data_IF_406219915267
#
_entry.id   IF_406219915267
#
_cell.length_a   1.000
_cell.length_b   1.000
_cell.length_c   1.000
_cell.angle_alpha   90.00
_cell.angle_beta   90.00
_cell.angle_gamma   90.00
#
_symmetry.space_group_name_H-M   'P 1'
#
loop_
_entity.id
_entity.type
_entity.pdbx_description
1 polymer ?
#
# COMPACT_ATOMS: atom_id res chain seq x y z
N UNK A 1 10.00 -12.28 2.46
CA UNK A 1 9.07 -13.07 1.63
C UNK A 1 8.95 -12.36 0.47
N UNK A 2 9.31 -12.69 -0.70
CA UNK A 2 8.90 -11.82 -1.89
C UNK A 2 7.38 -12.15 -1.88
N UNK A 3 6.42 -11.01 -2.53
CA UNK A 3 5.09 -11.02 -2.59
C UNK A 3 4.75 -11.79 -3.98
N UNK A 4 3.62 -12.32 -4.07
CA UNK A 4 2.64 -13.03 -5.15
C UNK A 4 1.87 -11.79 -5.59
N UNK A 5 1.77 -11.03 -5.00
CA UNK A 5 0.77 -9.55 -5.51
C UNK A 5 0.79 -8.30 -4.83
N UNK A 6 0.92 -7.51 -5.47
CA UNK A 6 1.44 -6.56 -4.94
C UNK A 6 0.27 -5.33 -4.81
N UNK A 7 -0.70 -4.58 -3.71
CA UNK A 7 -1.59 -3.59 -3.69
C UNK A 7 -0.38 -2.48 -3.33
N UNK A 8 -0.95 -1.53 -4.52
CA UNK A 8 -0.51 -0.30 -3.96
C UNK A 8 -1.84 0.83 -3.74
N UNK A 9 -1.90 1.20 -2.66
CA UNK A 9 -3.02 2.25 -1.96
C UNK A 9 -2.54 3.58 -2.38
N UNK A 10 -3.53 4.00 -3.07
CA UNK A 10 -3.36 5.42 -3.60
C UNK A 10 -4.16 5.96 -4.82
N UNK A 11 -4.43 7.36 -5.41
CA UNK A 11 -5.38 7.78 -5.91
C UNK A 11 -4.83 7.42 -7.70
N UNK A 12 -5.25 7.34 -8.14
CA UNK A 12 -5.53 7.08 -9.82
C UNK A 12 -4.53 8.13 -10.46
N UNK A 13 -4.66 9.14 -9.85
CA UNK A 13 -4.30 10.81 -10.32
C UNK A 13 -2.55 10.76 -10.04
N UNK A 14 -2.00 10.20 -9.21
CA UNK A 14 -0.70 10.02 -8.56
C UNK A 14 0.31 9.14 -8.74
N UNK A 15 1.08 10.20 -10.02
CA UNK A 15 2.48 9.92 -10.15
C UNK A 15 3.48 8.94 -9.80
N UNK A 16 3.08 9.56 -8.60
CA UNK A 16 4.64 8.20 -7.29
C UNK A 16 3.92 6.78 -7.45
N UNK A 17 2.17 6.93 -7.28
CA UNK A 17 1.45 5.67 -6.88
C UNK A 17 1.63 4.63 -8.03
N UNK A 18 1.73 5.24 -9.10
CA UNK A 18 1.58 4.71 -10.40
C UNK A 18 2.90 4.00 -10.72
N UNK A 19 3.96 5.01 -10.35
CA UNK A 19 5.29 4.46 -10.45
C UNK A 19 5.60 3.18 -9.64
N UNK A 20 4.93 2.88 -8.54
CA UNK A 20 5.25 1.68 -7.55
C UNK A 20 4.33 0.36 -8.16
N UNK A 21 3.33 0.76 -8.82
CA UNK A 21 3.10 -0.32 -9.46
C UNK A 21 3.53 -0.87 -10.69
N UNK A 22 4.23 0.25 -11.67
CA UNK A 22 5.29 -0.13 -12.48
C UNK A 22 6.60 -1.45 -12.24
N UNK A 23 6.93 -0.64 -11.28
CA UNK A 23 8.12 -0.97 -10.56
C UNK A 23 7.69 -2.46 -10.17
N UNK A 24 6.61 -3.05 -9.47
CA UNK A 24 6.56 -4.23 -8.96
C UNK A 24 6.23 -5.25 -10.21
N UNK A 25 5.27 -4.80 -11.57
CA UNK A 25 5.35 -5.25 -12.46
C UNK A 25 6.24 -5.70 -13.33
N UNK A 26 6.98 -4.59 -13.46
CA UNK A 26 8.63 -4.67 -14.11
C UNK A 26 9.57 -5.69 -13.37
N UNK A 27 9.18 -6.45 -12.08
CA UNK A 27 10.07 -7.19 -11.23
C UNK A 27 8.63 -8.64 -11.18
N UNK A 28 8.19 -8.67 -12.34
CA UNK A 28 7.04 -10.12 -12.70
C UNK A 28 5.88 -10.00 -12.03
N UNK A 29 6.36 -9.71 -10.62
CA UNK A 29 4.65 -9.43 -9.96
C UNK A 29 2.95 -9.08 -9.95
N UNK A 30 2.30 -9.37 -10.61
CA UNK A 30 0.76 -8.53 -10.64
C UNK A 30 0.88 -7.23 -9.80
N UNK A 31 0.34 -6.47 -9.96
CA UNK A 31 0.24 -5.40 -9.21
C UNK A 31 -0.88 -4.32 -9.56
N UNK A 32 -1.58 -4.15 -8.40
CA UNK A 32 -2.50 -3.30 -8.34
C UNK A 32 -2.84 -1.78 -7.41
N UNK A 33 -3.31 -0.97 -8.72
CA UNK A 33 -3.36 0.55 -7.92
C UNK A 33 -4.85 0.70 -7.39
N UNK A 34 -5.13 0.54 -5.88
CA UNK A 34 -6.67 0.40 -5.38
C UNK A 34 -6.69 1.99 -4.81
N UNK A 35 -7.70 2.83 -4.30
CA UNK A 35 -8.08 3.85 -3.24
C UNK A 35 -8.68 3.37 -2.03
N UNK A 36 -8.95 2.21 -2.05
CA UNK A 36 -9.14 1.62 -0.98
C UNK A 36 -9.52 0.14 -0.65
N UNK A 37 -10.11 -0.66 0.12
CA UNK A 37 -10.46 -2.02 0.63
C UNK A 37 -11.11 -2.44 -0.78
N UNK A 38 -12.39 -1.50 -1.02
CA UNK A 38 -13.19 -2.14 -1.77
C UNK A 38 -13.11 -2.46 -3.35
N UNK A 39 -11.92 -2.02 -4.00
CA UNK A 39 -11.01 -1.73 -5.15
C UNK A 39 -10.73 -3.18 -5.17
N UNK A 40 -10.46 -4.07 -4.59
CA UNK A 40 -9.65 -5.01 -4.25
C UNK A 40 -10.76 -6.32 -5.12
N UNK A 41 -10.41 -6.71 -6.14
CA UNK A 41 -11.13 -7.54 -6.80
C UNK A 41 -10.70 -9.27 -6.09
N UNK A 42 -11.46 -10.08 -5.39
CA UNK A 42 -11.10 -11.45 -4.84
C UNK A 42 -10.51 -12.29 -5.52
N UNK A 43 -10.84 -11.93 -7.03
CA UNK A 43 -10.34 -13.31 -8.03
C UNK A 43 -8.33 -12.72 -8.34
N UNK A 44 -8.38 -11.69 -7.53
CA UNK A 44 -6.76 -11.05 -7.50
C UNK A 44 -5.93 -12.02 -6.34
N UNK A 45 -6.95 -12.45 -5.49
CA UNK A 45 -6.43 -13.65 -4.20
C UNK A 45 -6.62 -14.54 -4.48
N UNK A 46 -6.76 -15.17 -5.87
CA UNK A 46 -6.83 -16.59 -6.24
C UNK A 46 -5.16 -17.17 -5.97
N UNK A 47 -4.74 -18.18 -5.51
CA UNK A 47 -3.37 -19.06 -5.42
C UNK A 47 -2.44 -17.76 -4.57
N UNK A 48 -2.60 -16.72 -3.86
CA UNK A 48 -2.04 -15.95 -3.30
C UNK A 48 -1.69 -16.27 -2.19
N UNK A 49 -0.46 -16.55 -1.61
CA UNK A 49 0.23 -16.87 -0.06
C UNK A 49 0.12 -15.24 0.54
N UNK A 50 1.15 -14.53 -0.36
CA UNK A 50 1.91 -13.43 0.20
C UNK A 50 1.39 -12.13 -0.53
N UNK A 51 0.47 -11.04 0.12
CA UNK A 51 0.09 -10.24 -0.30
C UNK A 51 1.02 -9.14 0.00
N UNK A 52 1.70 -7.96 -0.70
CA UNK A 52 2.83 -6.90 -0.32
C UNK A 52 1.96 -5.70 -0.31
N UNK A 53 1.74 -4.76 0.55
CA UNK A 53 1.34 -3.50 0.48
C UNK A 53 1.96 -2.78 0.73
N UNK A 54 1.81 -1.78 -0.01
CA UNK A 54 2.43 -0.28 0.16
C UNK A 54 1.62 0.75 -0.72
N UNK A 55 1.94 2.27 -0.09
CA UNK A 55 1.14 3.20 -0.18
C UNK A 55 1.71 4.62 -1.22
N UNK A 56 1.31 5.18 -1.64
CA UNK A 56 1.47 6.61 -2.25
C UNK A 56 2.00 7.50 -0.98
N UNK A 57 2.83 8.51 -1.52
CA UNK A 57 3.23 9.27 -0.21
C UNK A 57 2.48 10.17 0.19
N UNK A 58 1.45 10.26 -0.46
CA UNK A 58 0.22 11.47 -0.08
C UNK A 58 -1.22 10.15 0.49
N UNK A 59 -1.17 8.68 0.39
CA UNK A 59 -2.44 8.16 1.01
C UNK A 59 -2.25 8.33 2.63
N UNK A 60 -3.55 8.62 3.09
CA UNK A 60 -3.58 8.53 4.73
C UNK A 60 -3.19 6.91 5.29
N UNK A 61 -2.48 6.27 6.19
CA UNK A 61 -2.62 5.38 6.69
C UNK A 61 -3.50 4.59 7.27
N UNK A 62 -4.72 5.14 7.24
CA UNK A 62 -6.27 4.77 7.73
C UNK A 62 -6.23 3.94 6.14
N UNK A 63 -6.23 4.69 5.29
CA UNK A 63 -6.66 3.81 3.99
C UNK A 63 -5.80 2.36 3.95
N UNK A 64 -4.18 2.28 4.51
CA UNK A 64 -3.25 1.24 4.46
C UNK A 64 -3.77 -0.40 5.21
N UNK A 65 -4.61 0.58 6.95
CA UNK A 65 -4.99 -0.30 7.85
C UNK A 65 -6.31 -0.83 7.21
N UNK A 66 -6.76 -0.42 6.61
CA UNK A 66 -8.66 -0.63 6.14
C UNK A 66 -8.60 -2.33 5.06
N UNK A 67 -7.43 -1.76 4.25
CA UNK A 67 -6.97 -2.59 3.42
C UNK A 67 -6.58 -4.02 4.39
N UNK A 68 -5.23 -3.47 5.01
CA UNK A 68 -4.95 -4.91 5.67
C UNK A 68 -6.32 -5.53 6.78
N UNK A 69 -6.91 -5.31 7.71
CA UNK A 69 -8.07 -5.60 8.17
C UNK A 69 -8.89 -6.29 7.04
N UNK A 70 -9.34 -5.54 5.71
CA UNK A 70 -10.29 -6.25 4.90
C UNK A 70 -9.13 -7.91 4.40
N UNK A 71 -7.88 -7.42 3.81
CA UNK A 71 -7.57 -8.79 3.43
C UNK A 71 -7.74 -10.19 4.75
N UNK A 72 -7.74 -10.07 6.19
CA UNK A 72 -7.72 -10.28 7.42
C UNK A 72 -8.70 -11.00 7.29
N UNK A 73 -10.02 -10.59 6.87
CA UNK A 73 -11.46 -11.04 6.82
C UNK A 73 -11.69 -12.14 5.11
N UNK A 74 -10.63 -11.98 4.39
CA UNK A 74 -10.41 -12.93 3.47
C UNK A 74 -9.98 -14.21 3.07
N UNK A 75 -8.71 -13.66 4.31
CA UNK A 75 -8.20 -15.59 4.61
C UNK A 75 -8.74 -16.16 5.43
N UNK A 76 -8.70 -17.25 4.77
CA UNK A 76 -9.26 -18.61 4.97
C UNK A 76 -8.18 -19.18 6.36
N UNK A 77 -7.27 -18.62 6.67
CA UNK A 77 -6.55 -19.74 7.67
C UNK A 77 -5.75 -18.07 8.28
N UNK A 78 -4.87 -18.33 9.22
CA UNK A 78 -4.30 -17.41 10.13
C UNK A 78 -3.03 -16.41 9.09
N UNK A 79 -3.24 -15.30 9.14
CA UNK A 79 -2.87 -13.84 8.52
C UNK A 79 -2.21 -13.63 9.55
N UNK A 80 -0.47 -13.65 9.14
CA UNK A 80 0.39 -13.02 9.49
C UNK A 80 0.72 -11.31 9.20
N UNK A 81 1.07 -10.30 9.64
CA UNK A 81 0.97 -8.90 9.16
C UNK A 81 2.94 -8.89 9.69
N UNK A 82 3.75 -9.16 8.67
CA UNK A 82 5.49 -8.96 8.48
C UNK A 82 5.53 -7.68 7.65
N UNK A 83 6.02 -6.63 8.58
CA UNK A 83 6.45 -5.28 8.28
C UNK A 83 7.86 -5.15 8.34
N UNK A 84 8.20 -4.59 7.08
CA UNK A 84 9.80 -4.08 6.42
C UNK A 84 9.70 -3.23 7.79
N UNK A 85 11.06 -3.41 8.06
CA UNK A 85 11.95 -1.66 9.41
C UNK A 85 11.79 -0.40 8.54
N UNK A 86 10.99 0.31 9.11
CA UNK A 86 11.09 1.41 9.12
C UNK A 86 12.55 2.00 8.31
N UNK A 87 12.78 3.03 7.46
CA UNK A 87 13.75 3.67 7.20
C UNK A 87 13.52 4.86 7.32
N UNK A 88 14.25 5.68 8.51
CA UNK A 88 14.51 6.74 8.86
C UNK A 88 14.70 7.76 7.44
N UNK A 89 14.07 8.29 6.85
CA UNK A 89 14.46 9.27 5.98
C UNK A 89 14.47 10.65 6.29
N UNK A 90 14.80 11.09 7.42
CA UNK A 90 15.22 12.00 8.17
C UNK A 90 14.82 13.30 7.98
N UNK A 91 14.05 13.91 6.78
CA UNK A 91 13.81 15.00 6.01
C UNK A 91 12.30 15.30 7.16
N UNK A 92 12.48 16.73 7.66
CA UNK A 92 11.19 17.48 8.01
C UNK A 92 11.04 19.14 7.36
N UNK A 93 10.13 19.20 7.03
CA UNK A 93 9.73 20.48 6.73
C UNK A 93 8.71 20.87 7.62
N UNK A 94 9.34 22.17 8.26
CA UNK A 94 8.95 23.15 9.36
C UNK A 94 8.11 23.92 8.38
N UNK A 95 6.66 23.98 8.86
CA UNK A 95 5.92 24.86 8.68
C UNK A 95 6.54 26.28 8.60
N UNK A 96 6.66 27.21 7.60
CA UNK A 96 6.41 28.43 7.56
C UNK A 96 5.97 29.26 8.65
N UNK A 97 7.17 30.19 9.43
CA UNK A 97 6.49 31.22 10.57
C UNK A 97 5.28 31.43 10.25
N UNK A 98 4.97 32.18 9.43
CA UNK A 98 3.70 32.63 8.89
C UNK A 98 2.13 32.06 9.28
N UNK A 99 2.78 30.41 9.12
CA UNK A 99 1.79 29.69 9.50
C UNK A 99 1.28 28.80 10.40
N UNK A 100 2.05 29.41 11.49
CA UNK A 100 2.28 28.30 12.83
C UNK A 100 1.59 28.69 13.64
N UNK A 101 0.40 30.29 13.50
CA UNK A 101 -0.76 30.40 14.78
C UNK A 101 -1.98 31.09 14.44
N UNK A 102 -2.05 30.43 12.99
CA UNK A 102 -3.63 30.05 12.11
C UNK A 102 -4.55 29.26 13.16
#
# INVERSE_FOLDING_TARGET
AEADLVLVVGAPASSNSNRLVEVASRLGVPAHLIQDERDIDPAWLDEVDCVGITAGASTPDVLVRGVIDHLRTLSTGPAELDSLPEVDEGIRFNLPRELRDA
#
